data_IF_326831883923
#
_entry.id   IF_326831883923
#
_cell.length_a   1.000
_cell.length_b   1.000
_cell.length_c   1.000
_cell.angle_alpha   90.00
_cell.angle_beta   90.00
_cell.angle_gamma   90.00
#
_symmetry.space_group_name_H-M   'P 1'
#
loop_
_entity.id
_entity.type
_entity.pdbx_description
1 polymer ?
#
# COMPACT_ATOMS: atom_id res chain seq x y z
N UNK A 1 5.33 -13.93 -4.74
CA UNK A 1 6.31 -13.21 -3.59
C UNK A 1 7.10 -14.65 -2.95
N UNK A 2 7.97 -14.82 -3.00
CA UNK A 2 8.41 -15.35 -1.38
C UNK A 2 9.59 -14.85 -0.54
N UNK A 3 9.77 -15.18 0.15
CA UNK A 3 10.59 -14.85 1.21
C UNK A 3 12.36 -16.07 1.70
N UNK A 4 13.29 -15.51 2.31
CA UNK A 4 14.68 -16.15 2.47
C UNK A 4 14.32 -16.71 4.25
N UNK A 5 14.86 -17.43 4.30
CA UNK A 5 14.64 -17.45 5.70
C UNK A 5 16.36 -17.84 6.20
N UNK A 6 17.07 -17.14 7.21
CA UNK A 6 18.08 -17.59 7.67
C UNK A 6 18.35 -17.15 8.60
N UNK A 7 18.43 -18.24 9.96
CA UNK A 7 18.55 -18.20 11.58
C UNK A 7 17.58 -18.14 11.80
N UNK A 8 16.32 -18.16 11.64
CA UNK A 8 15.22 -18.16 12.12
C UNK A 8 14.64 -16.89 11.84
N UNK A 9 14.96 -16.05 10.85
CA UNK A 9 14.75 -14.68 10.48
C UNK A 9 14.12 -14.67 8.89
N UNK A 10 13.35 -13.67 8.50
CA UNK A 10 13.24 -13.25 6.90
C UNK A 10 14.61 -11.89 6.97
N UNK A 11 15.38 -13.03 5.49
CA UNK A 11 16.85 -12.28 5.36
C UNK A 11 16.45 -11.35 4.28
N UNK A 12 15.68 -11.97 2.86
CA UNK A 12 15.22 -11.10 2.31
C UNK A 12 13.78 -11.83 1.12
N UNK A 13 13.27 -10.46 0.42
CA UNK A 13 12.29 -10.83 -0.25
C UNK A 13 12.52 -10.92 -1.83
N UNK A 14 12.10 -11.57 -2.25
CA UNK A 14 11.90 -12.28 -4.23
C UNK A 14 10.52 -12.13 -4.44
N UNK A 15 10.34 -10.88 -5.45
CA UNK A 15 9.14 -10.53 -5.93
C UNK A 15 8.73 -11.47 -7.34
N UNK A 16 9.97 -11.21 -7.48
CA UNK A 16 9.99 -12.13 -9.23
C UNK A 16 10.69 -13.67 -9.25
N UNK A 17 10.73 -14.43 -9.81
CA UNK A 17 11.58 -15.79 -10.19
C UNK A 17 13.00 -14.93 -10.63
N UNK A 18 14.13 -15.53 -10.12
CA UNK A 18 14.98 -15.17 -10.36
C UNK A 18 16.51 -15.72 -9.97
N UNK A 19 17.31 -16.25 -10.10
CA UNK A 19 18.58 -16.72 -9.64
C UNK A 19 19.34 -15.96 -8.69
N UNK A 20 19.82 -16.96 -7.83
CA UNK A 20 19.46 -17.02 -6.21
C UNK A 20 21.30 -17.94 -5.76
N UNK A 21 21.49 -17.33 -4.86
CA UNK A 21 22.62 -17.88 -4.21
C UNK A 21 22.31 -17.97 -2.77
N UNK A 22 22.20 -19.26 -2.03
CA UNK A 22 21.75 -19.52 -0.69
C UNK A 22 23.05 -20.15 0.05
N UNK A 23 23.73 -19.74 0.70
CA UNK A 23 25.09 -20.35 1.17
C UNK A 23 25.89 -20.43 0.14
N UNK A 24 26.47 -21.12 -0.28
CA UNK A 24 27.87 -21.60 -1.48
C UNK A 24 26.85 -22.22 -2.69
N UNK A 25 25.56 -22.58 -2.51
CA UNK A 25 25.41 -22.81 -3.81
C UNK A 25 24.16 -22.09 -4.22
N UNK A 26 24.27 -22.30 -5.60
CA UNK A 26 24.02 -21.23 -6.60
C UNK A 26 22.33 -21.88 -7.44
N UNK A 27 21.04 -21.45 -7.70
CA UNK A 27 20.37 -21.91 -7.42
C UNK A 27 19.44 -21.24 -8.99
N UNK A 28 18.96 -22.00 -9.93
CA UNK A 28 18.62 -21.22 -11.45
C UNK A 28 16.74 -20.82 -10.96
N UNK A 29 16.41 -19.58 -11.77
CA UNK A 29 15.23 -18.91 -11.31
C UNK A 29 14.20 -19.90 -11.94
N UNK A 30 14.34 -21.12 -12.35
CA UNK A 30 13.09 -22.28 -12.92
C UNK A 30 12.62 -23.21 -11.65
N UNK A 31 13.42 -23.01 -10.77
CA UNK A 31 13.31 -23.76 -9.56
C UNK A 31 11.40 -23.10 -8.77
N UNK A 32 11.49 -22.02 -8.91
CA UNK A 32 10.35 -21.52 -8.26
C UNK A 32 9.14 -21.95 -9.43
N UNK A 33 9.30 -22.98 -10.54
CA UNK A 33 8.26 -23.29 -11.41
C UNK A 33 7.98 -24.52 -11.44
N UNK A 34 9.45 -25.59 -10.93
CA UNK A 34 9.22 -26.70 -10.86
C UNK A 34 9.57 -27.23 -9.33
N UNK A 35 9.95 -26.83 -8.75
CA UNK A 35 10.11 -26.99 -7.37
C UNK A 35 8.85 -27.11 -6.42
N UNK A 36 8.46 -28.27 -5.74
CA UNK A 36 7.21 -28.05 -5.01
C UNK A 36 7.63 -26.75 -3.44
N UNK A 37 6.53 -26.55 -2.53
CA UNK A 37 6.50 -25.69 -1.74
C UNK A 37 7.52 -26.34 -0.51
N UNK A 38 7.34 -27.70 -0.63
CA UNK A 38 8.01 -28.16 0.45
C UNK A 38 9.87 -28.72 0.11
N UNK A 39 10.18 -29.03 -1.63
CA UNK A 39 11.40 -28.30 -1.77
C UNK A 39 12.15 -26.88 -1.53
N UNK A 40 11.40 -26.26 -2.02
CA UNK A 40 11.55 -24.64 -1.69
C UNK A 40 12.07 -24.68 -0.21
N UNK A 41 11.16 -25.08 0.84
CA UNK A 41 11.42 -24.88 2.14
C UNK A 41 12.33 -25.52 2.38
N UNK A 42 12.99 -26.68 2.39
CA UNK A 42 14.30 -27.25 2.56
C UNK A 42 15.33 -26.46 2.44
N UNK A 43 15.30 -25.43 1.73
CA UNK A 43 16.09 -24.52 1.38
C UNK A 43 16.45 -23.05 1.96
N UNK A 44 15.07 -23.07 2.65
CA UNK A 44 14.62 -21.96 3.39
C UNK A 44 13.80 -20.46 2.24
N UNK A 45 12.92 -20.83 1.33
CA UNK A 45 12.44 -20.02 0.64
C UNK A 45 10.95 -20.58 0.72
N UNK A 46 10.31 -19.53 1.37
CA UNK A 46 8.67 -19.66 1.49
C UNK A 46 8.10 -19.18 0.95
N UNK A 47 6.77 -19.42 0.25
CA UNK A 47 6.23 -18.32 -0.23
C UNK A 47 5.24 -17.71 0.90
N UNK A 48 4.94 -16.03 0.25
CA UNK A 48 4.35 -15.23 1.44
C UNK A 48 3.21 -15.26 1.21
N UNK A 49 2.18 -15.56 2.01
CA UNK A 49 0.67 -15.29 2.08
C UNK A 49 -0.08 -13.78 2.46
N UNK A 50 -0.79 -13.66 1.82
CA UNK A 50 -1.27 -12.40 2.34
C UNK A 50 -2.63 -12.11 2.63
N UNK A 51 -1.97 -11.46 3.75
CA UNK A 51 -3.49 -11.48 5.16
C UNK A 51 -3.86 -10.43 4.57
N UNK A 52 -5.38 -10.16 3.63
CA UNK A 52 -5.72 -8.57 3.67
C UNK A 52 -7.49 -8.58 4.28
N UNK A 53 -7.84 -8.94 4.95
CA UNK A 53 -8.16 -9.28 6.17
C UNK A 53 -9.01 -7.72 6.93
N UNK A 54 -7.67 -6.63 7.26
CA UNK A 54 -7.63 -5.74 7.81
C UNK A 54 -7.39 -4.35 6.63
N UNK A 55 -7.28 -5.20 5.37
CA UNK A 55 -7.47 -4.09 4.32
C UNK A 55 -8.73 -3.00 4.26
N UNK A 56 -8.54 -1.58 4.09
CA UNK A 56 -9.75 -1.18 4.04
C UNK A 56 -10.06 -0.48 2.92
N UNK A 57 -10.92 -0.06 2.36
CA UNK A 57 -11.08 0.98 0.52
C UNK A 57 -10.05 2.08 0.93
N UNK A 58 -9.24 1.84 0.27
CA UNK A 58 -8.51 3.59 -0.31
C UNK A 58 -9.28 4.84 0.04
N UNK A 59 -10.33 4.18 -1.00
CA UNK A 59 -11.33 6.00 -1.24
C UNK A 59 -11.86 6.32 0.43
N UNK A 60 -11.43 5.92 1.49
CA UNK A 60 -12.16 6.18 2.53
C UNK A 60 -11.31 6.04 4.19
N UNK A 61 -9.98 5.05 3.84
CA UNK A 61 -9.27 4.78 4.79
C UNK A 61 -7.74 5.06 4.18
N UNK A 62 -6.93 5.21 5.40
CA UNK A 62 -5.04 5.03 4.90
C UNK A 62 -5.16 3.92 5.44
N UNK A 63 -4.53 2.94 4.68
CA UNK A 63 -3.84 1.87 4.89
C UNK A 63 -2.91 1.74 5.35
N UNK A 64 -2.10 0.99 6.27
CA UNK A 64 -0.63 1.11 6.57
C UNK A 64 0.03 -0.03 5.51
N UNK A 65 1.36 0.04 5.83
CA UNK A 65 2.30 -1.27 4.93
C UNK A 65 2.06 -2.02 5.69
N UNK A 66 2.34 -3.05 4.73
CA UNK A 66 2.43 -4.62 5.03
C UNK A 66 3.30 -4.78 5.98
N UNK A 67 3.47 -5.53 7.10
CA UNK A 67 4.28 -5.91 7.67
C UNK A 67 4.61 -7.55 7.61
N UNK A 68 5.80 -8.25 7.56
CA UNK A 68 5.94 -9.58 7.05
C UNK A 68 6.31 -10.62 8.63
N UNK A 69 5.47 -11.14 8.64
CA UNK A 69 6.18 -12.37 9.81
C UNK A 69 6.06 -13.83 9.72
N UNK A 70 7.64 -14.05 10.08
CA UNK A 70 7.70 -15.46 9.80
C UNK A 70 6.97 -16.53 10.85
N UNK A 71 6.63 -17.78 11.16
CA UNK A 71 6.29 -18.34 12.24
C UNK A 71 7.24 -19.68 11.90
N UNK A 72 7.87 -19.76 12.58
CA UNK A 72 9.05 -20.79 12.94
C UNK A 72 8.08 -22.55 12.93
N UNK A 73 6.95 -22.33 13.62
CA UNK A 73 6.75 -23.38 14.23
C UNK A 73 5.83 -23.58 13.12
N UNK A 74 5.15 -23.33 12.42
CA UNK A 74 4.24 -23.48 11.02
C UNK A 74 5.09 -23.63 9.72
N UNK A 75 5.99 -22.90 9.65
CA UNK A 75 6.89 -22.88 8.66
C UNK A 75 6.45 -22.02 7.43
N UNK A 76 5.79 -21.08 7.76
CA UNK A 76 4.88 -19.97 7.42
C UNK A 76 5.60 -18.19 7.17
N UNK A 77 5.25 -18.18 5.99
CA UNK A 77 5.47 -16.47 5.98
C UNK A 77 4.13 -15.72 5.57
N UNK A 78 3.61 -14.48 6.73
CA UNK A 78 2.53 -14.09 6.11
C UNK A 78 2.30 -12.59 6.29
N UNK A 79 2.06 -12.02 5.04
CA UNK A 79 2.07 -10.41 4.87
C UNK A 79 0.91 -9.96 5.58
N UNK A 80 0.91 -9.03 6.19
CA UNK A 80 -0.66 -8.61 6.94
C UNK A 80 -0.48 -7.18 7.61
N UNK A 81 -1.99 -6.38 6.99
CA UNK A 81 -1.96 -4.48 6.77
C UNK A 81 -2.05 -4.32 8.79
N UNK A 82 -1.78 -3.44 9.18
CA UNK A 82 -2.25 -2.61 10.37
C UNK A 82 -3.78 -2.76 10.37
N UNK A 83 -3.79 -2.18 11.51
CA UNK A 83 -5.19 -0.88 11.90
C UNK A 83 -5.12 0.42 10.91
N UNK A 84 -5.85 0.49 10.19
CA UNK A 84 -6.73 1.44 9.08
C UNK A 84 -6.58 2.66 9.53
N UNK A 85 -6.23 3.52 8.82
CA UNK A 85 -6.87 5.14 9.66
C UNK A 85 -7.80 6.07 8.39
N UNK A 86 -9.11 6.19 8.98
CA UNK A 86 -10.03 6.77 8.63
C UNK A 86 -9.80 8.12 7.85
N UNK A 87 -9.67 8.48 6.78
CA UNK A 87 -9.37 9.68 6.45
C UNK A 87 -11.04 10.74 6.87
N UNK A 88 -10.25 11.76 6.80
CA UNK A 88 -10.56 13.04 7.51
C UNK A 88 -12.12 13.46 6.80
N UNK A 89 -13.14 12.76 7.31
CA UNK A 89 -14.62 14.03 6.82
C UNK A 89 -14.46 15.90 5.96
N UNK A 90 -14.03 16.50 7.01
CA UNK A 90 -13.31 17.76 6.84
C UNK A 90 -12.17 17.66 6.45
N UNK A 91 -11.71 19.21 5.97
CA UNK A 91 -10.69 19.47 6.06
C UNK A 91 -9.63 19.85 6.89
N UNK A 92 -8.42 20.11 6.92
CA UNK A 92 -7.64 20.39 7.94
C UNK A 92 -6.95 21.10 7.93
N UNK A 93 -6.75 22.49 8.49
CA UNK A 93 -5.69 23.05 8.07
C UNK A 93 -4.58 22.79 9.19
N UNK A 94 -3.70 23.69 8.89
CA UNK A 94 -1.76 23.75 9.82
C UNK A 94 -2.45 24.06 10.98
N UNK A 95 -1.53 23.86 11.31
CA UNK A 95 -1.53 23.98 13.14
C UNK A 95 -0.37 24.75 13.05
N UNK A 96 -0.57 25.69 14.27
CA UNK A 96 0.62 26.36 14.76
C UNK A 96 2.08 25.97 14.78
N UNK A 97 1.90 24.31 15.64
CA UNK A 97 3.30 23.91 15.51
C UNK A 97 3.86 23.37 14.23
N UNK A 98 3.29 22.77 13.68
CA UNK A 98 3.35 22.42 12.21
C UNK A 98 3.98 23.67 11.02
N UNK A 99 3.24 24.66 11.48
CA UNK A 99 4.15 26.00 10.79
C UNK A 99 5.45 26.56 11.36
N UNK A 100 5.48 26.52 12.48
CA UNK A 100 6.91 26.63 13.42
C UNK A 100 7.55 25.95 13.62
N UNK A 101 7.63 24.33 12.85
CA UNK A 101 8.63 23.69 12.63
C UNK A 101 8.70 23.87 10.93
N UNK A 102 8.48 24.44 10.47
CA UNK A 102 8.98 24.44 9.17
C UNK A 102 8.19 23.73 7.64
N UNK A 103 7.13 23.31 8.46
CA UNK A 103 6.45 21.97 7.65
C UNK A 103 5.31 22.42 6.40
N UNK A 104 4.88 23.68 6.85
CA UNK A 104 3.83 24.34 6.53
C UNK A 104 4.30 25.04 5.04
N UNK A 105 3.91 25.53 3.60
CA UNK A 105 4.37 26.46 2.94
C UNK A 105 4.12 27.76 3.06
N UNK A 106 5.71 28.58 3.00
CA UNK A 106 5.55 30.01 3.32
C UNK A 106 4.59 30.62 2.58
N UNK A 107 4.37 31.50 3.86
CA UNK A 107 3.08 32.08 3.68
C UNK A 107 1.65 31.16 4.34
N UNK A 108 1.75 30.41 5.02
CA UNK A 108 0.31 29.44 5.52
C UNK A 108 0.60 29.85 7.00
N UNK A 109 -1.06 30.02 7.35
CA UNK A 109 -1.13 30.13 8.52
C UNK A 109 -2.29 29.37 9.07
N UNK A 110 -2.79 29.05 10.34
CA UNK A 110 -3.89 28.15 10.39
C UNK A 110 -5.22 28.03 9.96
N UNK A 111 -5.72 29.44 9.37
CA UNK A 111 -6.80 29.40 8.33
C UNK A 111 -6.76 28.56 7.09
N UNK A 112 -5.02 28.39 6.98
CA UNK A 112 -4.86 27.24 5.37
C UNK A 112 -5.15 26.11 5.24
N UNK A 113 -5.94 25.46 4.62
CA UNK A 113 -5.74 24.26 4.47
C UNK A 113 -4.42 23.62 4.09
N UNK A 114 -4.58 22.29 4.95
CA UNK A 114 -3.05 21.73 5.17
C UNK A 114 -3.81 20.07 3.83
N UNK A 115 -4.67 19.71 4.71
CA UNK A 115 -5.21 18.14 3.64
C UNK A 115 -6.98 18.60 3.45
N UNK A 116 -7.26 18.15 2.41
CA UNK A 116 -8.66 18.14 1.97
C UNK A 116 -9.05 17.21 2.74
N UNK A 117 -10.26 17.35 2.66
CA UNK A 117 -11.05 15.75 3.42
C UNK A 117 -11.94 15.61 2.45
N UNK A 118 -12.52 14.32 2.94
CA UNK A 118 -13.67 13.81 2.12
C UNK A 118 -14.52 14.66 1.32
N UNK A 119 -15.14 15.30 2.06
CA UNK A 119 -16.48 16.60 1.65
C UNK A 119 -15.97 16.77 0.72
N UNK A 120 -15.04 17.72 0.18
CA UNK A 120 -14.07 18.23 -0.45
C UNK A 120 -13.78 17.44 -2.20
N UNK A 121 -13.20 16.48 -1.65
CA UNK A 121 -13.33 15.76 -2.97
C UNK A 121 -14.15 15.10 -3.19
N UNK A 122 -15.47 14.56 -2.99
CA UNK A 122 -16.77 14.16 -3.44
C UNK A 122 -17.46 15.36 -4.29
N UNK A 123 -17.40 16.53 -3.77
CA UNK A 123 -17.99 17.88 -4.07
C UNK A 123 -17.60 18.10 -5.34
N UNK A 124 -16.16 18.13 -5.33
CA UNK A 124 -15.11 17.96 -6.61
C UNK A 124 -15.67 17.05 -7.94
N UNK A 125 -15.72 15.85 -7.13
CA UNK A 125 -16.39 14.94 -8.28
C UNK A 125 -17.48 15.31 -9.03
N UNK A 126 -18.25 15.32 -7.82
CA UNK A 126 -19.90 15.17 -8.19
C UNK A 126 -19.87 17.00 -9.14
N UNK A 127 -19.30 17.60 -8.98
CA UNK A 127 -19.11 19.00 -9.98
C UNK A 127 -18.41 18.84 -11.24
N UNK A 128 -17.89 17.97 -11.41
CA UNK A 128 -16.87 17.54 -12.76
C UNK A 128 -17.46 16.52 -13.14
N UNK A 129 -18.72 15.78 -13.26
CA UNK A 129 -19.64 14.93 -13.75
C UNK A 129 -20.40 15.53 -14.38
N UNK A 130 -20.91 16.16 -13.41
CA UNK A 130 -22.06 17.63 -13.65
C UNK A 130 -22.08 18.40 -14.63
N UNK A 131 -20.92 19.35 -14.46
CA UNK A 131 -19.69 19.85 -15.70
C UNK A 131 -19.49 18.60 -17.31
N UNK A 132 -19.50 17.45 -16.85
CA UNK A 132 -18.99 16.47 -18.44
C UNK A 132 -20.42 16.64 -18.95
N UNK A 133 -21.64 15.63 -18.15
CA UNK A 133 -22.73 15.93 -18.97
C UNK A 133 -23.92 17.30 -19.12
N UNK A 134 -23.29 18.46 -18.48
CA UNK A 134 -24.06 19.68 -19.26
C UNK A 134 -23.18 19.74 -20.68
N UNK A 135 -21.89 19.96 -20.61
CA UNK A 135 -21.29 19.74 -22.26
C UNK A 135 -21.75 18.66 -22.95
N UNK A 136 -22.05 17.76 -22.76
CA UNK A 136 -22.82 16.49 -23.35
C UNK A 136 -23.58 16.60 -23.76
N UNK A 137 -25.00 17.48 -23.17
CA UNK A 137 -26.30 18.08 -23.48
C UNK A 137 -26.61 19.71 -24.26
N UNK A 138 -25.18 20.81 -24.25
CA UNK A 138 -25.13 21.78 -24.22
C UNK A 138 -25.48 21.75 -25.68
N UNK A 139 -25.13 21.23 -26.93
CA UNK A 139 -25.04 21.25 -27.95
C UNK A 139 -26.36 20.65 -28.59
N UNK A 140 -27.50 20.00 -28.10
CA UNK A 140 -28.93 19.87 -28.25
C UNK A 140 -29.33 20.63 -27.90
N UNK A 141 -29.33 22.37 -27.57
CA UNK A 141 -29.65 23.57 -27.27
C UNK A 141 -29.52 24.69 -28.52
N UNK A 142 -28.13 24.42 -29.11
CA UNK A 142 -27.61 25.38 -30.20
C UNK A 142 -27.79 24.99 -31.53
N UNK A 143 -29.11 24.15 -31.99
CA UNK A 143 -29.13 23.67 -32.99
C UNK A 143 -30.61 24.30 -33.39
#
# INVERSE_FOLDING_TARGET
MHAIITDGSISKYINHPKSLVIGDVRYPARIFSVWTASELAAIGIIEVTFDNSKKKDEKYYINTNQTYTYDADAGTVTATYGDATAKAHADTNWTQAQIDDGLAPTGADTDTVAVRGLKYNFIKTIKAQAEGLLNQTDWYITR
#
